data_IF_450881209116
#
_entry.id   IF_450881209116
#
_cell.length_a   1.000
_cell.length_b   1.000
_cell.length_c   1.000
_cell.angle_alpha   90.00
_cell.angle_beta   90.00
_cell.angle_gamma   90.00
#
_symmetry.space_group_name_H-M   'P 1'
#
loop_
_entity.id
_entity.type
_entity.pdbx_description
1 polymer ?
#
# COMPACT_ATOMS: atom_id res chain seq x y z
N UNK A 1 5.03 1.65 7.32
CA UNK A 1 4.03 2.27 6.11
C UNK A 1 3.81 3.34 6.09
N UNK A 2 3.22 4.58 5.12
CA UNK A 2 2.75 6.17 5.59
C UNK A 2 3.32 6.77 6.75
N UNK A 3 4.73 6.99 6.23
CA UNK A 3 5.30 8.57 6.83
C UNK A 3 4.99 9.70 6.48
N UNK A 4 3.88 10.17 7.14
CA UNK A 4 2.44 11.23 6.67
C UNK A 4 3.11 12.57 7.08
N UNK A 5 4.52 12.56 8.41
CA UNK A 5 5.44 13.86 8.57
C UNK A 5 6.42 14.16 7.60
N UNK A 6 6.66 12.76 7.31
CA UNK A 6 8.00 12.89 6.14
C UNK A 6 7.33 13.47 5.06
N UNK A 7 6.57 12.50 4.67
CA UNK A 7 5.77 13.30 3.14
C UNK A 7 5.42 14.45 3.06
N UNK A 8 4.82 14.93 3.94
CA UNK A 8 4.42 16.74 4.00
C UNK A 8 5.76 17.35 4.46
N UNK A 9 6.82 16.93 4.90
CA UNK A 9 8.00 17.86 5.16
C UNK A 9 8.67 17.93 3.80
N UNK A 10 8.59 17.03 2.89
CA UNK A 10 9.53 16.62 1.23
C UNK A 10 8.61 17.24 0.64
N UNK A 11 7.49 17.12 0.28
CA UNK A 11 6.01 17.55 -0.80
C UNK A 11 5.47 18.96 -0.14
N UNK A 12 5.52 19.61 0.78
CA UNK A 12 4.51 20.72 1.65
C UNK A 12 3.18 20.25 1.41
N UNK A 13 2.87 19.25 1.30
CA UNK A 13 1.50 19.00 1.01
C UNK A 13 1.60 17.24 1.54
N UNK A 14 0.21 17.13 2.02
CA UNK A 14 -0.10 15.95 2.05
C UNK A 14 -0.98 14.98 1.46
N UNK A 15 -0.28 14.58 1.14
CA UNK A 15 -0.61 13.26 -0.41
C UNK A 15 -2.26 12.40 -0.39
N UNK A 16 -1.96 12.12 0.51
CA UNK A 16 -3.05 11.38 1.25
C UNK A 16 -4.26 11.77 1.27
N UNK A 17 -4.52 13.36 1.49
CA UNK A 17 -5.72 14.44 1.59
C UNK A 17 -5.85 15.36 -0.05
N UNK A 18 -4.76 14.70 -0.76
CA UNK A 18 -4.67 15.26 -2.03
C UNK A 18 -6.21 14.95 -2.71
N UNK A 19 -7.30 15.74 -3.24
CA UNK A 19 -8.32 15.47 -3.77
C UNK A 19 -7.98 14.72 -5.37
N UNK A 20 -7.16 15.94 -5.95
CA UNK A 20 -6.77 15.55 -7.03
C UNK A 20 -5.76 14.22 -7.18
N UNK A 21 -5.66 13.78 -6.35
CA UNK A 21 -4.86 12.28 -6.39
C UNK A 21 -6.17 11.42 -6.22
N UNK A 22 -6.98 11.37 -6.40
CA UNK A 22 -7.78 10.22 -5.52
C UNK A 22 -8.32 9.62 -7.17
N UNK A 23 -8.17 10.26 -7.94
CA UNK A 23 -8.43 9.18 -9.89
C UNK A 23 -7.23 8.69 -9.85
N UNK A 24 -6.18 8.92 -9.46
CA UNK A 24 -4.79 8.08 -9.59
C UNK A 24 -4.73 7.18 -8.07
N UNK A 25 -5.24 7.43 -7.18
CA UNK A 25 -5.35 6.15 -6.04
C UNK A 25 -6.24 5.07 -6.36
N UNK A 26 -7.54 5.50 -7.11
CA UNK A 26 -8.38 4.64 -7.79
C UNK A 26 -7.75 4.07 -8.86
N UNK A 27 -7.12 3.84 -9.64
CA UNK A 27 -6.05 3.48 -10.77
C UNK A 27 -5.71 2.51 -10.46
N UNK A 28 -4.76 3.04 -9.46
CA UNK A 28 -3.88 1.56 -8.33
C UNK A 28 -4.49 0.74 -7.74
N UNK A 29 -5.54 1.53 -6.98
CA UNK A 29 -6.24 0.39 -6.17
C UNK A 29 -7.19 -0.77 -7.38
N UNK A 30 -6.84 -0.79 -8.07
CA UNK A 30 -8.03 -1.45 -9.32
C UNK A 30 -9.05 -1.42 -9.39
N UNK A 31 -9.36 0.03 -9.10
CA UNK A 31 -11.14 0.09 -9.06
C UNK A 31 -11.77 0.89 -10.62
N UNK A 32 -10.41 0.58 -11.49
CA UNK A 32 -10.63 1.15 -13.26
C UNK A 32 -10.44 -0.32 -13.42
N UNK A 33 -11.45 -0.52 -15.02
CA UNK A 33 -11.20 -1.86 -15.81
C UNK A 33 -10.18 -2.04 -16.36
N UNK A 34 -9.14 -1.34 -15.78
CA UNK A 34 -7.58 -1.47 -17.03
C UNK A 34 -6.75 -0.93 -16.07
N UNK A 35 -5.59 -1.42 -15.76
CA UNK A 35 -4.59 -0.87 -15.07
C UNK A 35 -3.73 0.10 -15.79
N UNK A 36 -3.65 1.70 -15.86
CA UNK A 36 -2.59 2.26 -16.28
C UNK A 36 -1.16 2.42 -16.08
N UNK A 37 -0.71 1.60 -14.88
CA UNK A 37 0.23 1.69 -14.06
C UNK A 37 1.06 -0.22 -13.42
N UNK A 38 0.72 -0.82 -14.86
CA UNK A 38 1.83 -2.02 -14.55
C UNK A 38 3.24 -2.11 -14.41
N UNK A 39 3.77 -0.85 -14.61
CA UNK A 39 5.38 -0.61 -14.50
C UNK A 39 5.19 -0.29 -12.74
N UNK A 40 4.42 -0.03 -12.00
CA UNK A 40 4.60 0.53 -10.84
C UNK A 40 4.32 -0.57 -9.89
N UNK A 41 3.89 -1.56 -10.27
CA UNK A 41 2.88 -2.59 -9.00
C UNK A 41 1.27 -2.78 -9.45
N UNK A 42 1.13 -4.23 -8.97
CA UNK A 42 -0.06 -4.87 -8.93
C UNK A 42 -0.71 -4.16 -8.47
N UNK A 43 -2.15 -3.88 -8.22
CA UNK A 43 -3.47 -3.64 -7.70
C UNK A 43 -3.58 -4.16 -6.26
N UNK A 44 -2.89 -5.08 -5.76
CA UNK A 44 -3.20 -6.23 -4.94
C UNK A 44 -1.99 -5.42 -3.66
N UNK A 45 -0.61 -5.20 -4.66
CA UNK A 45 0.14 -4.68 -3.54
C UNK A 45 -0.20 -2.72 -2.61
N UNK A 46 -0.94 -2.30 -3.41
CA UNK A 46 -1.54 -0.72 -3.51
C UNK A 46 -2.19 -1.34 -2.21
N UNK A 47 -3.45 -2.19 -2.33
CA UNK A 47 -4.02 -2.51 -1.23
C UNK A 47 -3.65 -2.83 -0.32
N UNK A 48 -2.41 -4.00 0.21
CA UNK A 48 -1.44 -4.32 1.31
C UNK A 48 -1.01 -2.77 1.95
N UNK A 49 -0.36 -1.91 0.94
CA UNK A 49 0.24 -0.69 1.40
C UNK A 49 -1.00 0.14 2.33
N UNK A 50 -2.14 0.20 1.63
CA UNK A 50 -3.38 0.78 2.19
C UNK A 50 -3.52 0.17 3.16
N UNK A 51 -3.88 -1.27 3.98
CA UNK A 51 -4.09 -1.87 4.80
C UNK A 51 -2.83 -2.09 5.75
N UNK A 52 -1.70 -1.95 5.65
CA UNK A 52 -0.63 -1.74 6.76
C UNK A 52 -0.86 0.20 6.89
N UNK A 53 -1.24 0.86 6.32
CA UNK A 53 -1.67 2.23 6.53
C UNK A 53 -2.22 2.49 7.56
N UNK A 54 -3.58 1.81 7.51
CA UNK A 54 -4.87 1.37 7.73
C UNK A 54 -4.50 0.87 9.00
N UNK A 55 -3.81 0.12 9.32
CA UNK A 55 -3.61 -0.48 10.50
C UNK A 55 -2.64 0.15 11.52
N UNK A 56 -1.78 0.97 11.20
CA UNK A 56 -1.11 1.98 12.07
C UNK A 56 -1.53 3.46 12.42
N UNK A 57 -3.09 3.25 12.31
CA UNK A 57 -4.37 4.31 12.75
C UNK A 57 -3.73 5.46 12.07
N UNK A 58 -3.32 5.88 10.89
CA UNK A 58 -3.19 7.03 10.29
C UNK A 58 -4.38 7.48 9.61
N UNK A 59 -5.18 6.51 9.71
CA UNK A 59 -6.93 6.88 9.48
C UNK A 59 -7.12 8.18 10.30
N UNK A 60 -6.86 8.35 11.63
CA UNK A 60 -7.63 9.18 12.53
C UNK A 60 -6.41 10.61 12.09
N UNK A 61 -5.64 10.86 11.16
CA UNK A 61 -4.53 12.17 11.16
C UNK A 61 -5.48 12.59 9.67
N UNK A 62 -5.50 11.79 8.55
CA UNK A 62 -6.04 12.13 7.51
C UNK A 62 -7.88 12.20 7.24
N UNK A 63 -8.47 11.76 8.06
CA UNK A 63 -10.11 11.95 7.85
C UNK A 63 -10.45 13.70 8.47
N UNK A 64 -9.57 13.79 9.65
CA UNK A 64 -9.44 15.22 10.33
C UNK A 64 -10.59 16.47 9.73
N UNK A 65 -9.92 16.79 8.68
CA UNK A 65 -9.09 17.71 7.52
C UNK A 65 -10.63 18.12 6.45
N UNK A 66 -11.20 17.21 5.99
CA UNK A 66 -11.87 17.41 5.03
C UNK A 66 -12.01 16.47 4.18
N UNK A 67 -13.49 15.27 4.51
CA UNK A 67 -14.21 14.40 4.09
C UNK A 67 -13.78 13.86 2.60
N UNK A 68 -12.43 13.40 2.44
CA UNK A 68 -12.00 13.03 0.83
C UNK A 68 -10.37 12.40 1.11
N UNK A 69 -10.32 11.60 1.68
CA UNK A 69 -8.91 10.91 1.39
C UNK A 69 -8.74 9.51 0.38
N UNK A 70 -7.68 9.03 -0.22
CA UNK A 70 -7.65 7.38 -0.62
C UNK A 70 -7.34 6.58 0.63
N UNK A 71 -7.77 7.07 1.92
CA UNK A 71 -7.24 5.97 2.98
C UNK A 71 -8.98 6.05 2.65
N UNK A 72 -10.43 6.99 3.03
CA UNK A 72 -11.53 6.36 3.08
C UNK A 72 -11.88 5.91 1.89
N UNK A 73 -11.46 6.03 0.85
CA UNK A 73 -11.48 5.61 -0.48
C UNK A 73 -11.10 3.85 -0.36
N UNK A 74 -10.00 3.56 0.08
CA UNK A 74 -9.85 2.43 0.73
C UNK A 74 -10.68 1.83 1.30
N UNK A 75 -11.24 1.85 2.61
CA UNK A 75 -11.99 1.84 3.74
C UNK A 75 -13.35 1.44 2.28
N UNK A 76 -13.90 2.46 1.87
CA UNK A 76 -15.18 2.29 1.04
C UNK A 76 -15.37 1.17 0.28
N UNK A 77 -14.11 0.93 -0.79
CA UNK A 77 -14.10 0.37 -1.74
C UNK A 77 -13.49 -0.95 -1.98
N UNK A 78 -12.46 -0.99 -1.06
CA UNK A 78 -11.60 -2.46 -0.86
C UNK A 78 -12.35 -2.83 0.11
N UNK A 79 -12.06 -2.21 1.84
CA UNK A 79 -12.09 -2.91 3.03
C UNK A 79 -13.16 -3.58 3.76
N UNK A 80 -14.38 -2.35 3.65
CA UNK A 80 -16.04 -3.03 4.03
C UNK A 80 -16.60 -4.37 2.59
N UNK A 81 -16.02 -4.04 1.77
CA UNK A 81 -16.70 -5.12 0.66
C UNK A 81 -16.10 -6.76 1.34
N UNK A 82 -14.75 -6.68 1.43
CA UNK A 82 -13.76 -7.61 2.12
C UNK A 82 -14.17 -8.33 3.07
N UNK A 83 -14.91 -7.11 4.28
CA UNK A 83 -14.92 -7.43 5.70
C UNK A 83 -17.01 -8.24 5.38
N UNK A 84 -17.65 -7.46 4.47
CA UNK A 84 -18.97 -8.18 4.05
C UNK A 84 -18.88 -9.19 3.39
N UNK A 85 -17.90 -9.87 2.91
CA UNK A 85 -17.71 -10.86 1.66
C UNK A 85 -17.61 -12.31 3.14
N UNK A 86 -17.59 -11.97 3.69
CA UNK A 86 -17.17 -13.25 5.05
C UNK A 86 -15.83 -13.63 5.14
N UNK A 87 -14.92 -13.43 4.27
CA UNK A 87 -13.92 -13.55 3.97
C UNK A 87 -12.95 -13.10 4.94
N UNK A 88 -11.81 -13.71 6.01
CA UNK A 88 -10.83 -13.31 6.84
C UNK A 88 -9.98 -11.82 5.72
N UNK A 89 -10.36 -10.71 6.13
CA UNK A 89 -9.20 -9.28 5.71
C UNK A 89 -7.65 -9.44 6.11
N UNK A 90 -7.49 -10.29 7.41
CA UNK A 90 -5.89 -10.62 7.66
C UNK A 90 -5.66 -11.94 6.81
N UNK A 91 -6.24 -13.01 6.47
CA UNK A 91 -5.66 -13.88 5.04
C UNK A 91 -5.53 -13.36 4.15
N UNK A 92 -6.32 -12.85 3.43
CA UNK A 92 -6.49 -11.83 2.13
C UNK A 92 -4.82 -11.21 2.42
N UNK A 93 -5.06 -10.21 3.16
CA UNK A 93 -4.05 -9.70 2.89
C UNK A 93 -1.83 -10.18 3.55
N UNK A 94 -2.56 -11.17 4.35
CA UNK A 94 -1.42 -12.03 4.43
C UNK A 94 -0.64 -13.08 2.85
N UNK A 95 -1.83 -13.31 2.31
CA UNK A 95 -1.47 -13.98 1.10
C UNK A 95 -0.81 -12.87 -0.38
N UNK A 96 -1.37 -12.11 -0.33
CA UNK A 96 -0.93 -10.71 -0.87
C UNK A 96 0.47 -10.88 -0.17
N UNK A 97 1.05 -10.10 0.74
CA UNK A 97 2.46 -10.52 1.91
C UNK A 97 2.95 -11.24 1.07
N UNK A 98 2.73 -12.77 1.24
CA UNK A 98 3.46 -13.95 1.02
C UNK A 98 3.56 -13.71 -0.87
N UNK A 99 2.65 -13.71 -1.49
CA UNK A 99 2.83 -13.32 -2.72
C UNK A 99 4.48 -12.53 -3.06
N UNK A 100 4.23 -11.08 -2.47
CA UNK A 100 5.13 -10.31 -3.29
C UNK A 100 6.22 -9.96 -2.29
N UNK A 101 6.15 -10.17 -1.02
CA UNK A 101 7.49 -10.30 0.01
C UNK A 101 8.31 -11.39 -0.01
N UNK A 102 8.31 -12.03 -0.94
CA UNK A 102 9.16 -12.77 -1.96
C UNK A 102 9.85 -12.40 -2.71
N UNK A 103 10.00 -11.50 -3.32
CA UNK A 103 10.79 -11.09 -4.97
C UNK A 103 11.54 -10.82 -4.78
N UNK A 104 12.29 -10.36 -3.57
CA UNK A 104 13.87 -10.06 -3.85
C UNK A 104 14.59 -11.13 -3.18
N UNK A 105 13.69 -12.55 -2.58
CA UNK A 105 14.42 -13.50 -2.45
C UNK A 105 14.64 -14.55 -3.29
N UNK A 106 13.39 -14.15 -4.54
CA UNK A 106 13.49 -15.09 -5.52
C UNK A 106 13.52 -14.62 -6.80
N UNK A 107 13.56 -13.31 -7.31
CA UNK A 107 13.48 -12.93 -8.19
C UNK A 107 14.33 -11.70 -8.21
N UNK A 108 15.65 -11.70 -7.89
CA UNK A 108 16.55 -10.80 -7.45
C UNK A 108 17.60 -10.82 -8.89
N UNK A 109 17.72 -10.23 -9.56
CA UNK A 109 18.70 -10.22 -10.45
C UNK A 109 20.67 -9.38 -9.74
N UNK A 110 20.76 -9.13 -8.62
CA UNK A 110 21.72 -9.00 -7.89
C UNK A 110 22.24 -10.27 -7.62
N UNK A 111 24.08 -9.80 -8.00
CA UNK A 111 24.37 -10.92 -8.03
C UNK A 111 24.91 -11.25 -6.60
N UNK A 112 25.03 -12.33 -6.11
CA UNK A 112 25.79 -13.24 -4.80
C UNK A 112 26.24 -12.88 -3.78
N UNK A 113 27.67 -12.07 -4.40
CA UNK A 113 28.28 -11.11 -3.59
C UNK A 113 27.78 -10.21 -3.35
N UNK A 114 27.03 -9.53 -3.67
CA UNK A 114 26.18 -7.99 -3.06
C UNK A 114 24.89 -8.39 -2.37
N UNK A 115 24.00 -9.57 -2.65
CA UNK A 115 23.02 -9.97 -2.05
C UNK A 115 23.44 -10.24 -0.45
N UNK A 116 24.25 -11.19 -0.63
CA UNK A 116 24.78 -11.59 1.40
C UNK A 116 24.63 -10.69 1.94
N UNK A 117 25.55 -9.13 1.35
CA UNK A 117 25.77 -8.21 2.48
C UNK A 117 24.65 -7.51 2.39
N UNK A 118 23.37 -7.26 1.46
CA UNK A 118 22.11 -6.53 2.13
C UNK A 118 20.79 -7.44 2.47
N UNK A 119 20.87 -8.34 2.20
CA UNK A 119 19.59 -9.27 2.23
C UNK A 119 19.47 -9.39 3.74
N UNK A 120 20.59 -9.67 4.80
CA UNK A 120 20.39 -8.98 6.24
C UNK A 120 19.29 -7.65 6.57
N UNK A 121 19.30 -6.48 6.04
CA UNK A 121 19.13 -5.89 5.89
C UNK A 121 18.06 -5.63 5.87
N UNK A 122 17.47 -5.76 4.18
CA UNK A 122 16.24 -5.96 3.60
C UNK A 122 15.13 -7.08 4.25
N UNK A 123 15.55 -8.37 5.37
CA UNK A 123 15.04 -9.06 5.91
C UNK A 123 14.11 -8.20 7.06
N UNK A 124 15.27 -7.70 7.83
CA UNK A 124 14.86 -6.86 8.93
C UNK A 124 13.70 -5.76 8.88
N UNK A 125 13.61 -5.21 7.55
CA UNK A 125 12.83 -4.34 6.97
C UNK A 125 10.61 -4.61 6.97
N UNK A 126 10.75 -6.15 6.99
CA UNK A 126 9.52 -7.13 7.01
C UNK A 126 8.75 -7.28 8.14
N UNK A 127 9.52 -6.95 9.39
CA UNK A 127 8.75 -7.11 10.47
C UNK A 127 8.07 -6.33 10.94
#
# INVERSE_FOLDING_TARGET
YGDREKVIKAFGKDLFAMEENLYIWSELLGLKGYIPWECVGMPEETQLYFYKVYQQGVRNQAIAERGVSCIALFEKEILTPLQNSGKSVENYFQQIQNKFGQVYENHHTIPEWLWEKISPVLRNCSQ
#
